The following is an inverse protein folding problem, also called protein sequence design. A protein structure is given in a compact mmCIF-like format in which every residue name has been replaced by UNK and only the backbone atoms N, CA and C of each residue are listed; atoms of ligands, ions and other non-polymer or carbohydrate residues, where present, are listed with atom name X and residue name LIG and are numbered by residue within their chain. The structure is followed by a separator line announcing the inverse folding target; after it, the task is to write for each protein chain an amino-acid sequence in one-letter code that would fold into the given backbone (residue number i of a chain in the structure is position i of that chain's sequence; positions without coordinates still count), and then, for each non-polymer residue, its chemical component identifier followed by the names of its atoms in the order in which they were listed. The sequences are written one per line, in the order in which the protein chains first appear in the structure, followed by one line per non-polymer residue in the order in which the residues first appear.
data_IF_710854068231
#
_entry.id   IF_710854068231
#
_cell.length_a   1.000
_cell.length_b   1.000
_cell.length_c   1.000
_cell.angle_alpha   90.00
_cell.angle_beta   90.00
_cell.angle_gamma   90.00
#
_symmetry.space_group_name_H-M   'P 1'
#
loop_
_entity.id
_entity.type
_entity.pdbx_description
1 polymer ?
#
# COMPACT_ATOMS: atom_id res chain seq x y z
N UNK A 1 10.69 18.22 5.00
CA UNK A 1 9.92 16.89 4.48
C UNK A 1 9.97 15.72 3.97
N UNK A 2 8.99 14.95 4.48
CA UNK A 2 9.58 13.54 4.32
C UNK A 2 8.86 13.12 3.09
N UNK A 3 10.34 11.87 2.32
CA UNK A 3 10.07 11.67 1.05
C UNK A 3 10.71 10.03 1.52
N UNK A 4 9.31 9.47 1.02
CA UNK A 4 9.69 7.88 1.57
C UNK A 4 10.24 7.18 0.55
N UNK A 5 11.07 6.16 1.10
CA UNK A 5 12.34 5.35 -0.18
C UNK A 5 11.48 3.61 0.49
N UNK A 6 11.08 3.01 -1.02
CA UNK A 6 11.21 1.74 -0.36
C UNK A 6 12.04 1.29 -1.33
N UNK A 7 12.03 -0.09 -0.49
CA UNK A 7 13.28 -0.86 -1.15
C UNK A 7 13.32 -2.43 -0.74
N UNK A 8 13.76 -3.24 -1.56
CA UNK A 8 13.47 -5.17 -1.25
C UNK A 8 14.72 -5.51 -1.91
N UNK A 9 15.63 -6.21 -1.46
CA UNK A 9 16.79 -6.45 -2.23
C UNK A 9 18.15 -5.83 -2.20
N UNK A 10 19.06 -6.42 -2.15
CA UNK A 10 20.53 -6.24 -1.78
C UNK A 10 20.53 -4.63 -3.08
N UNK A 11 20.14 -5.11 -4.38
CA UNK A 11 20.81 -3.60 -5.39
C UNK A 11 19.71 -2.53 -5.10
N UNK A 12 18.41 -2.84 -5.45
CA UNK A 12 17.30 -1.91 -4.58
C UNK A 12 17.72 -1.19 -3.14
N UNK A 13 18.52 -1.92 -2.26
CA UNK A 13 18.67 -0.85 -1.14
C UNK A 13 19.83 -0.19 -1.77
N UNK A 14 20.28 -0.57 -2.45
CA UNK A 14 21.99 0.09 -2.71
C UNK A 14 21.47 1.66 -3.76
N UNK A 15 20.75 1.57 -4.47
CA UNK A 15 19.97 2.82 -4.75
C UNK A 15 19.32 3.42 -3.68
N UNK A 16 18.38 2.64 -3.12
CA UNK A 16 17.03 3.55 -2.02
C UNK A 16 18.89 4.25 -1.07
N UNK A 17 19.90 3.83 -0.40
CA UNK A 17 20.92 4.45 0.24
C UNK A 17 21.01 5.70 -1.04
N UNK A 18 21.76 5.11 -1.99
CA UNK A 18 22.39 6.14 -2.83
C UNK A 18 21.53 7.55 -2.75
N UNK A 19 19.86 7.13 -3.23
CA UNK A 19 19.02 8.39 -3.13
C UNK A 19 18.94 9.00 -1.72
N UNK A 20 18.68 8.14 -0.53
CA UNK A 20 18.97 8.73 0.41
C UNK A 20 20.10 9.90 1.13
N UNK A 21 20.83 9.32 0.53
CA UNK A 21 22.65 10.53 1.07
C UNK A 21 22.64 11.60 -0.17
N UNK A 22 22.06 11.23 -0.95
CA UNK A 22 21.99 12.25 -2.52
C UNK A 22 20.72 13.51 -2.47
N UNK A 23 19.75 13.08 -2.43
CA UNK A 23 17.99 13.90 -2.27
C UNK A 23 18.74 15.52 -1.00
N UNK A 24 19.09 15.77 0.18
CA UNK A 24 19.36 16.50 0.55
C UNK A 24 20.03 17.30 0.30
N UNK A 25 21.65 17.13 -0.68
CA UNK A 25 22.24 17.98 -1.56
C UNK A 25 21.38 18.55 -2.41
N UNK A 26 20.77 17.79 -3.33
CA UNK A 26 19.70 18.74 -4.22
C UNK A 26 18.99 19.34 -3.52
N UNK A 27 18.15 18.97 -2.70
CA UNK A 27 16.81 19.75 -2.03
C UNK A 27 16.61 19.18 -0.58
N UNK A 28 17.64 20.86 0.12
CA UNK A 28 18.09 21.26 1.16
C UNK A 28 16.57 21.00 2.26
N UNK A 29 15.45 20.83 2.02
CA UNK A 29 14.29 20.62 2.28
C UNK A 29 13.61 19.28 2.60
N UNK A 30 14.24 18.28 1.96
CA UNK A 30 13.89 17.18 2.16
C UNK A 30 14.59 16.24 3.11
N UNK A 31 13.84 15.48 3.71
CA UNK A 31 14.01 14.15 5.08
C UNK A 31 13.81 12.92 4.38
N UNK A 32 15.19 12.59 3.81
CA UNK A 32 14.42 11.15 2.91
C UNK A 32 14.52 10.20 3.75
N UNK A 33 13.18 9.18 3.82
CA UNK A 33 13.28 8.41 4.83
C UNK A 33 13.14 7.02 4.49
N UNK A 34 13.98 5.55 4.62
CA UNK A 34 13.62 4.64 4.27
C UNK A 34 13.03 3.71 4.75
N UNK A 35 12.34 3.11 4.22
CA UNK A 35 11.70 1.38 5.00
C UNK A 35 13.00 0.89 5.57
N UNK A 36 12.81 0.55 7.16
CA UNK A 36 13.45 -0.40 7.72
C UNK A 36 13.25 -1.54 7.77
N UNK A 37 14.07 -2.25 6.80
CA UNK A 37 13.79 -4.34 6.63
C UNK A 37 13.16 -4.61 8.11
N UNK A 38 14.26 -3.86 9.64
CA UNK A 38 14.19 -4.50 10.79
C UNK A 38 13.28 -3.76 11.55
N UNK A 39 12.12 -3.44 11.70
CA UNK A 39 11.25 -2.84 12.49
C UNK A 39 11.43 -3.71 13.65
N UNK A 40 12.02 -3.35 14.67
CA UNK A 40 12.00 -3.32 16.20
C UNK A 40 11.21 -4.87 16.48
N UNK A 41 12.24 -5.67 16.86
CA UNK A 41 10.77 -6.70 17.32
C UNK A 41 9.96 -7.08 18.17
N UNK A 42 8.63 -6.90 17.81
CA UNK A 42 7.27 -6.57 18.27
C UNK A 42 6.47 -4.62 18.29
N UNK A 43 7.00 -4.05 17.36
CA UNK A 43 6.59 -3.19 17.06
C UNK A 43 5.32 -3.27 15.76
N UNK A 44 4.24 -3.30 16.34
CA UNK A 44 3.01 -3.25 14.95
C UNK A 44 3.47 -2.31 13.53
N UNK A 45 3.85 -3.31 12.66
CA UNK A 45 4.30 -2.52 11.40
C UNK A 45 3.29 -1.69 11.04
N UNK A 46 2.41 -1.55 10.76
CA UNK A 46 1.31 -0.99 9.91
C UNK A 46 0.54 0.21 10.86
N UNK A 47 1.05 0.18 11.74
CA UNK A 47 0.74 1.35 12.79
C UNK A 47 2.14 2.28 12.24
N UNK A 48 3.10 2.15 12.57
CA UNK A 48 4.04 3.01 12.61
C UNK A 48 4.29 3.30 11.05
N UNK A 49 4.38 2.53 9.88
CA UNK A 49 4.27 3.17 8.95
C UNK A 49 3.27 3.86 8.58
N UNK A 50 1.79 3.69 8.90
CA UNK A 50 0.78 4.33 8.65
C UNK A 50 0.71 5.97 9.25
N UNK A 51 1.49 6.05 10.32
CA UNK A 51 1.71 7.20 11.02
C UNK A 51 3.05 8.02 10.56
N UNK A 52 3.51 7.45 9.71
CA UNK A 52 4.95 8.27 8.97
C UNK A 52 4.96 8.37 7.68
N UNK A 53 3.96 7.51 7.04
CA UNK A 53 3.17 7.87 5.35
C UNK A 53 2.39 9.10 5.90
N UNK A 54 1.24 9.12 6.95
CA UNK A 54 0.32 10.51 7.04
C UNK A 54 1.06 12.02 6.56
N UNK A 55 2.30 12.18 6.98
CA UNK A 55 2.70 13.16 6.81
C UNK A 55 3.84 13.02 5.36
N UNK A 56 3.86 12.20 4.79
CA UNK A 56 4.87 11.74 3.75
C UNK A 56 3.95 12.01 2.40
N UNK A 57 4.52 13.13 1.34
CA UNK A 57 4.05 13.88 0.29
C UNK A 57 4.76 13.10 -0.91
N UNK A 58 5.79 12.48 -0.71
CA UNK A 58 6.01 11.79 -2.16
C UNK A 58 6.83 10.40 -1.54
N UNK A 59 6.30 9.15 -1.95
CA UNK A 59 7.12 7.98 -2.10
C UNK A 59 7.77 7.54 -3.48
N UNK A 60 9.41 7.22 -3.14
CA UNK A 60 9.77 6.34 -4.36
C UNK A 60 9.72 4.86 -4.05
N UNK A 61 10.10 3.98 -5.09
CA UNK A 61 9.88 2.47 -4.85
C UNK A 61 10.97 2.23 -5.91
N UNK A 62 12.56 1.85 -5.47
CA UNK A 62 13.40 1.29 -5.66
C UNK A 62 13.20 0.03 -6.50
N UNK A 63 13.11 -0.04 -7.77
CA UNK A 63 12.52 -1.41 -8.69
C UNK A 63 13.84 -1.87 -9.31
N UNK A 64 14.88 -2.55 -9.11
CA UNK A 64 15.04 -3.82 -9.82
C UNK A 64 14.91 -5.39 -10.41
N UNK A 65 15.28 -5.96 -11.25
CA UNK A 65 14.98 -7.17 -11.79
C UNK A 65 14.67 -8.14 -10.67
N UNK A 66 15.26 -8.02 -9.65
CA UNK A 66 15.06 -9.06 -9.01
C UNK A 66 13.69 -8.99 -8.01
N UNK A 67 13.12 -7.46 -7.63
CA UNK A 67 11.81 -7.17 -6.73
C UNK A 67 10.92 -6.82 -7.43
N UNK A 68 10.82 -6.90 -8.69
CA UNK A 68 9.35 -6.21 -9.57
C UNK A 68 8.15 -6.53 -8.65
N UNK A 69 8.56 -8.31 -8.58
CA UNK A 69 7.42 -9.09 -8.42
C UNK A 69 7.35 -9.49 -6.32
N UNK A 70 7.86 -8.47 -5.67
CA UNK A 70 7.71 -8.42 -4.62
C UNK A 70 6.55 -8.27 -3.65
N UNK A 71 5.81 -9.64 -3.49
CA UNK A 71 4.58 -8.70 -2.69
C UNK A 71 4.94 -7.88 -1.43
N UNK A 72 5.89 -7.36 -0.97
CA UNK A 72 5.84 -6.43 -0.01
C UNK A 72 6.04 -4.93 -0.68
N UNK A 73 6.49 -4.64 -1.82
CA UNK A 73 6.79 -3.50 -2.88
C UNK A 73 5.01 -3.49 -3.24
N UNK A 74 4.53 -4.47 -3.23
CA UNK A 74 3.02 -4.19 -4.10
C UNK A 74 1.94 -3.68 -3.01
N UNK A 75 2.08 -4.43 -1.79
CA UNK A 75 1.38 -3.91 -0.47
C UNK A 75 2.48 -2.35 -0.11
N UNK A 76 3.58 -2.16 -0.18
CA UNK A 76 3.65 -0.46 0.34
C UNK A 76 3.16 0.26 -0.63
N UNK A 77 3.24 -0.43 -2.06
CA UNK A 77 2.51 0.64 -2.99
C UNK A 77 1.38 0.80 -3.20
N UNK A 78 0.37 -0.47 -2.24
CA UNK A 78 -1.09 -0.07 -2.26
C UNK A 78 -1.43 0.25 -0.59
N UNK A 79 -0.48 0.39 0.22
CA UNK A 79 -0.47 1.23 1.07
C UNK A 79 -0.64 2.71 1.02
N UNK A 80 0.40 3.33 0.33
CA UNK A 80 0.92 4.35 0.05
C UNK A 80 -0.40 5.17 -0.66
N UNK A 81 -0.98 3.83 -1.75
CA UNK A 81 -2.43 4.61 -2.74
C UNK A 81 -3.21 4.83 -1.98
N UNK A 82 -4.02 4.16 -0.93
CA UNK A 82 -4.77 4.22 0.11
C UNK A 82 -4.72 5.09 1.25
N UNK A 83 -3.76 5.45 2.00
CA UNK A 83 -3.44 6.46 2.97
C UNK A 83 -3.07 7.64 2.48
N UNK A 84 -2.58 7.98 1.44
CA UNK A 84 -2.69 9.43 0.62
C UNK A 84 -2.88 10.12 -0.58
N UNK A 85 -4.33 10.14 0.08
CA UNK A 85 -5.13 10.97 -0.87
C UNK A 85 -4.33 11.63 -2.04
N UNK A 86 -3.23 12.50 -1.39
CA UNK A 86 -2.76 12.99 -2.18
C UNK A 86 -1.61 13.35 -2.56
N UNK A 87 -0.48 11.63 -2.13
CA UNK A 87 1.02 11.50 -1.98
C UNK A 87 1.58 11.22 -3.81
N UNK A 88 2.51 11.69 -4.57
CA UNK A 88 3.03 11.34 -5.51
C UNK A 88 3.77 10.21 -4.72
N UNK A 89 3.30 8.85 -5.82
CA UNK A 89 4.21 7.54 -6.06
C UNK A 89 4.91 7.68 -7.44
N UNK A 90 6.21 6.77 -6.99
CA UNK A 90 7.22 6.89 -8.51
C UNK A 90 7.76 5.56 -8.07
N UNK A 91 7.37 4.57 -8.81
CA UNK A 91 8.27 3.63 -9.74
C UNK A 91 9.52 4.12 -9.97
N UNK A 92 10.41 4.06 -9.30
CA UNK A 92 12.09 4.28 -9.85
C UNK A 92 13.22 3.11 -10.01
N UNK A 93 12.95 3.18 -11.64
CA UNK A 93 13.69 1.95 -11.94
C UNK A 93 15.04 1.85 -12.81
N UNK A 94 15.85 0.68 -11.91
CA UNK A 94 16.69 0.83 -12.24
C UNK A 94 17.14 -0.72 -13.03
N UNK A 95 18.39 -0.37 -14.09
CA UNK A 95 18.11 -1.71 -14.98
C UNK A 95 16.81 -2.56 -15.53
N UNK A 96 15.71 -2.28 -15.75
CA UNK A 96 14.50 -2.33 -15.40
C UNK A 96 13.76 -1.27 -16.53
N UNK A 97 12.74 -1.75 -17.56
CA UNK A 97 11.84 -0.94 -18.34
C UNK A 97 10.34 -1.32 -17.87
N UNK A 98 9.92 0.29 -18.10
CA UNK A 98 8.10 0.93 -17.61
C UNK A 98 7.56 -0.73 -18.20
N UNK A 99 7.80 -1.43 -18.78
CA UNK A 99 7.08 -2.39 -19.34
C UNK A 99 7.42 -3.81 -18.98
N UNK A 100 7.66 -3.76 -17.96
CA UNK A 100 8.06 -4.80 -16.62
C UNK A 100 7.74 -4.48 -15.66
N UNK A 101 6.81 -3.40 -15.73
CA UNK A 101 5.74 -3.27 -14.51
C UNK A 101 4.73 -3.76 -14.70
N UNK A 102 4.07 -4.46 -13.20
CA UNK A 102 3.32 -5.50 -13.21
C UNK A 102 2.06 -5.57 -12.16
N UNK A 103 0.85 -5.36 -11.58
CA UNK A 103 0.15 -5.06 -11.02
C UNK A 103 0.00 -3.65 -10.57
N UNK A 104 -0.44 -3.26 -8.94
CA UNK A 104 -0.77 -2.08 -9.09
C UNK A 104 0.21 -0.94 -9.06
N UNK A 105 1.24 -1.10 -9.44
CA UNK A 105 2.65 -0.07 -10.02
C UNK A 105 2.33 0.41 -11.09
N UNK A 106 1.66 -0.31 -12.29
CA UNK A 106 1.13 0.46 -13.64
C UNK A 106 0.40 1.42 -13.68
N UNK A 107 0.04 1.59 -12.46
CA UNK A 107 -0.90 2.49 -12.47
C UNK A 107 0.15 4.02 -12.31
N UNK A 108 0.75 3.85 -11.89
CA UNK A 108 2.04 5.19 -11.48
C UNK A 108 3.37 5.56 -12.83
N UNK A 109 3.03 6.58 -13.55
CA UNK A 109 4.54 7.25 -13.46
C UNK A 109 5.68 6.79 -13.56
N UNK A 110 6.37 5.96 -13.77
CA UNK A 110 7.61 5.65 -13.72
C UNK A 110 9.01 6.32 -14.10
N UNK A 111 9.69 6.42 -13.43
CA UNK A 111 11.03 7.02 -13.89
C UNK A 111 12.00 5.80 -14.07
N UNK A 112 12.81 6.02 -14.87
CA UNK A 112 14.08 5.62 -15.03
C UNK A 112 15.32 6.62 -14.16
N UNK A 113 16.01 5.15 -13.56
CA UNK A 113 17.55 5.47 -12.83
C UNK A 113 18.61 6.47 -14.01
N UNK A 114 17.93 7.57 -14.67
CA UNK A 114 18.75 8.20 -15.69
C UNK A 114 18.40 9.53 -15.44
N UNK A 115 19.51 10.21 -16.19
CA UNK A 115 19.58 11.85 -15.54
C UNK A 115 18.02 12.34 -16.14
N UNK A 116 17.85 12.03 -17.30
CA UNK A 116 16.54 13.16 -18.00
C UNK A 116 14.98 12.71 -17.08
N UNK A 117 15.32 11.41 -16.37
CA UNK A 117 13.67 11.14 -15.53
C UNK A 117 14.17 11.50 -14.40
N UNK A 118 15.37 11.50 -13.56
CA UNK A 118 15.97 11.38 -12.23
C UNK A 118 15.86 13.40 -12.17
N UNK A 119 15.95 14.01 -13.30
CA UNK A 119 15.63 15.31 -13.45
C UNK A 119 14.23 15.66 -13.19
N UNK A 120 13.36 14.72 -13.85
CA UNK A 120 11.96 14.72 -13.96
C UNK A 120 11.47 14.66 -12.87
N UNK A 121 11.79 13.83 -11.90
CA UNK A 121 11.71 13.43 -10.30
C UNK A 121 11.85 14.24 -9.50
N UNK A 122 12.91 15.11 -9.95
CA UNK A 122 13.36 15.75 -8.68
C UNK A 122 12.82 17.21 -8.69
N UNK A 123 12.24 17.91 -10.27
CA UNK A 123 11.18 18.69 -10.33
C UNK A 123 9.65 18.24 -9.41
N UNK A 124 9.32 17.37 -9.63
CA UNK A 124 7.75 16.61 -8.96
C UNK A 124 7.92 16.56 -7.55
N UNK A 125 9.16 16.63 -6.95
CA UNK A 125 9.68 16.42 -5.58
C UNK A 125 9.75 17.85 -4.54
N UNK A 126 10.18 18.86 -5.56
CA UNK A 126 10.08 19.71 -5.49
C UNK A 126 8.98 20.63 -5.30
N UNK A 127 7.99 20.80 -6.38
CA UNK A 127 6.37 21.55 -6.69
C UNK A 127 5.60 20.78 -5.35
N UNK A 128 5.80 19.38 -4.51
CA UNK A 128 5.35 18.76 -3.43
C UNK A 128 5.41 19.73 -2.78
N UNK A 129 6.61 20.01 -1.99
CA UNK A 129 6.99 21.13 -1.32
C UNK A 129 6.44 22.59 -1.14
N UNK A 130 5.52 22.88 -2.19
CA UNK A 130 4.55 24.06 -2.08
C UNK A 130 5.81 25.21 -2.04
N UNK A 131 5.06 26.18 -0.85
CA UNK A 131 5.71 27.26 -0.54
C UNK A 131 7.08 26.65 0.06
N UNK A 132 8.00 26.29 0.75
CA UNK A 132 9.06 25.48 0.77
C UNK A 132 9.80 25.43 -1.12
N UNK A 133 9.17 24.98 -1.80
CA UNK A 133 9.92 24.50 -3.19
C UNK A 133 11.23 25.68 -3.67
N UNK A 134 12.28 25.36 -4.09
CA UNK A 134 13.05 25.94 -4.46
C UNK A 134 12.81 26.39 -5.61
N UNK A 135 13.42 27.79 -6.13
CA UNK A 135 13.44 28.62 -7.46
C UNK A 135 13.84 27.08 -8.62
N UNK A 136 13.28 27.11 -9.72
CA UNK A 136 13.78 26.39 -10.73
C UNK A 136 15.23 26.43 -11.21
N UNK A 137 15.62 27.97 -11.25
CA UNK A 137 17.40 28.26 -11.53
C UNK A 137 18.02 27.48 -10.60
N UNK A 138 17.71 27.15 -9.06
CA UNK A 138 18.60 27.23 -8.11
C UNK A 138 18.49 25.49 -7.88
N UNK A 139 17.14 25.20 -8.40
CA UNK A 139 17.34 23.44 -8.58
C UNK A 139 17.78 22.85 -9.59
N UNK A 140 17.83 23.70 -10.48
CA UNK A 140 18.59 23.20 -11.81
C UNK A 140 19.95 22.92 -11.57
N UNK A 141 20.61 24.43 -11.09
CA UNK A 141 22.06 24.28 -10.78
C UNK A 141 22.23 23.12 -9.72
N UNK A 142 21.76 22.62 -8.25
CA UNK A 142 22.14 21.70 -7.99
C UNK A 142 21.98 20.76 -8.12
N UNK A 143 21.11 20.16 -8.93
CA UNK A 143 20.61 19.05 -9.72
C UNK A 143 22.03 18.58 -10.71
N UNK A 144 22.39 19.64 -11.23
CA UNK A 144 23.35 19.39 -12.46
C UNK A 144 24.96 19.17 -11.24
N UNK A 145 25.08 19.94 -10.72
CA UNK A 145 26.74 19.85 -9.71
C UNK A 145 26.29 18.70 -8.97
N UNK A 146 25.59 18.27 -8.34
CA UNK A 146 25.13 16.73 -7.66
C UNK A 146 25.19 15.51 -8.63
N UNK A 147 24.24 15.57 -9.71
CA UNK A 147 24.93 14.77 -10.64
C UNK A 147 25.06 13.86 -10.63
N UNK A 148 26.36 14.26 -11.31
CA UNK A 148 27.80 13.01 -11.42
C UNK A 148 28.25 12.50 -10.30
N UNK A 149 27.97 12.86 -8.98
CA UNK A 149 28.10 12.15 -7.98
C UNK A 149 27.49 11.21 -7.63
N UNK A 150 25.88 11.08 -7.91
CA UNK A 150 24.82 10.44 -8.08
C UNK A 150 24.97 9.19 -8.85
N UNK A 151 25.04 9.78 -10.12
CA UNK A 151 25.62 8.65 -11.51
C UNK A 151 26.53 7.53 -11.10
N UNK A 152 27.84 7.94 -10.30
CA UNK A 152 28.72 7.37 -10.26
C UNK A 152 28.72 6.46 -8.72
N UNK A 153 27.77 6.72 -7.93
CA UNK A 153 27.26 5.57 -7.22
C UNK A 153 26.31 4.76 -7.62
N UNK A 154 25.24 5.03 -8.15
CA UNK A 154 24.36 4.16 -8.62
C UNK A 154 25.03 2.98 -9.66
N UNK A 155 26.47 3.85 -10.72
CA UNK A 155 27.35 2.87 -11.84
C UNK A 155 27.88 1.97 -10.51
N UNK A 156 28.03 1.83 -9.52
CA UNK A 156 28.40 1.18 -8.65
C UNK A 156 27.96 -0.40 -8.04
N UNK A 157 26.85 -0.46 -8.15
CA UNK A 157 25.58 -1.06 -7.72
C UNK A 157 25.68 -2.24 -8.93
N UNK A 158 26.29 -3.41 -8.02
CA UNK A 158 26.56 -4.87 -9.44
C UNK A 158 25.78 -4.86 -10.71
N UNK A 159 25.60 -5.47 -11.62
CA UNK A 159 24.59 -6.04 -12.48
C UNK A 159 24.08 -7.29 -11.62
N UNK A 160 22.87 -7.57 -12.26
CA UNK A 160 21.84 -8.26 -11.77
C UNK A 160 22.81 -9.92 -11.92
N UNK A 161 22.89 -10.14 -11.03
CA UNK A 161 23.90 -11.89 -10.81
C UNK A 161 22.92 -12.94 -11.83
N UNK A 162 22.98 -13.29 -12.80
CA UNK A 162 22.03 -14.62 -13.30
C UNK A 162 21.39 -15.48 -11.92
N UNK A 163 20.50 -15.56 -11.08
CA UNK A 163 19.75 -16.34 -10.69
C UNK A 163 20.96 -17.48 -9.61
N UNK A 164 21.31 -16.87 -8.67
CA UNK A 164 22.14 -17.94 -7.52
C UNK A 164 21.13 -17.73 -6.41
N UNK A 165 20.44 -18.70 -5.68
CA UNK A 165 19.35 -19.04 -4.78
C UNK A 165 20.00 -17.62 -3.54
N UNK A 166 18.95 -16.48 -3.02
CA UNK A 166 19.67 -15.74 -1.91
C UNK A 166 18.10 -15.69 -1.30
N UNK A 167 17.76 -16.33 -0.51
CA UNK A 167 17.02 -16.57 0.53
C UNK A 167 15.37 -16.75 0.25
N UNK A 168 15.55 -18.00 0.23
CA UNK A 168 13.64 -18.36 0.31
C UNK A 168 13.30 -19.18 0.96
N UNK A 169 14.11 -18.92 2.45
CA UNK A 169 13.62 -19.43 3.44
C UNK A 169 12.53 -18.89 4.55
N UNK A 170 12.82 -16.99 4.77
CA UNK A 170 12.00 -16.82 5.55
C UNK A 170 11.13 -15.96 5.07
N UNK A 171 10.85 -15.34 3.48
CA UNK A 171 10.46 -14.64 2.59
C UNK A 171 9.58 -15.17 2.06
N UNK A 172 9.17 -16.19 1.96
CA UNK A 172 8.85 -17.20 1.07
C UNK A 172 7.32 -17.65 1.75
N UNK A 173 8.00 -17.71 3.44
CA UNK A 173 7.28 -18.37 4.71
C UNK A 173 6.16 -16.93 5.02
N UNK A 174 6.75 -15.60 4.94
CA UNK A 174 6.52 -14.62 4.88
C UNK A 174 5.15 -13.92 3.84
N UNK A 175 5.27 -14.58 2.46
CA UNK A 175 4.34 -14.52 1.63
C UNK A 175 3.34 -15.34 1.64
N UNK A 176 3.82 -16.50 2.14
CA UNK A 176 2.98 -17.62 2.53
C UNK A 176 1.69 -16.89 3.85
N UNK A 177 2.38 -16.40 4.85
CA UNK A 177 1.09 -15.58 5.94
C UNK A 177 0.84 -14.78 4.88
N UNK A 178 1.00 -14.27 4.01
CA UNK A 178 0.69 -12.54 3.70
C UNK A 178 -0.60 -13.08 2.94
N UNK A 179 -0.36 -14.08 2.32
CA UNK A 179 -1.42 -14.69 1.04
C UNK A 179 -2.52 -15.36 2.09
N UNK A 180 -2.50 -15.99 3.13
CA UNK A 180 -2.78 -16.45 4.15
C UNK A 180 -3.95 -15.79 4.06
N UNK A 181 -3.03 -14.37 5.70
CA UNK A 181 -4.05 -13.26 5.81
C UNK A 181 -5.01 -12.83 5.03
N UNK A 182 -4.56 -12.40 3.30
CA UNK A 182 -5.30 -11.99 2.30
C UNK A 182 -6.34 -12.80 1.85
N UNK A 183 -6.42 -14.08 1.81
CA UNK A 183 -7.07 -15.45 2.11
C UNK A 183 -8.01 -15.19 3.11
N UNK A 184 -8.31 -14.93 4.10
CA UNK A 184 -9.05 -14.70 5.24
C UNK A 184 -9.37 -13.56 5.31
N UNK A 185 -8.73 -12.22 5.10
CA UNK A 185 -9.74 -11.00 4.32
C UNK A 185 -10.71 -11.00 3.22
N UNK A 186 -10.13 -11.71 2.09
CA UNK A 186 -10.78 -12.08 0.84
C UNK A 186 -12.68 -12.82 1.36
N UNK A 187 -11.85 -13.96 2.17
CA UNK A 187 -13.14 -14.96 3.04
C UNK A 187 -13.86 -14.08 3.89
N UNK A 188 -13.48 -13.06 4.58
CA UNK A 188 -14.72 -12.14 5.28
C UNK A 188 -15.05 -11.31 4.84
N UNK A 189 -14.41 -10.61 3.81
CA UNK A 189 -14.99 -10.47 2.25
C UNK A 189 -16.37 -11.20 1.48
N UNK A 190 -16.02 -12.55 1.15
CA UNK A 190 -16.77 -13.14 0.91
C UNK A 190 -18.11 -13.59 2.01
N UNK A 191 -17.97 -13.68 3.39
CA UNK A 191 -18.91 -14.03 4.55
C UNK A 191 -19.52 -12.42 4.32
N UNK A 192 -19.48 -11.01 3.96
CA UNK A 192 -20.00 -10.48 4.06
C UNK A 192 -20.79 -10.38 2.71
N UNK A 193 -20.47 -11.38 1.79
CA UNK A 193 -21.34 -11.42 0.05
C UNK A 193 -22.58 -12.74 0.25
N UNK A 194 -21.69 -13.80 0.99
CA UNK A 194 -22.66 -15.08 1.77
C UNK A 194 -23.93 -14.80 2.24
N UNK A 195 -24.37 -13.51 2.72
CA UNK A 195 -25.74 -12.89 3.12
C UNK A 195 -26.38 -11.76 2.29
N UNK A 196 -26.33 -11.91 0.76
CA UNK A 196 -26.63 -11.44 -0.32
C UNK A 196 -27.60 -12.03 -1.36
N UNK A 197 -27.51 -13.38 -0.62
CA UNK A 197 -28.16 -14.04 -2.24
C UNK A 197 -28.72 -15.74 -1.19
N UNK A 198 -29.84 -15.29 -0.65
CA UNK A 198 -31.19 -16.21 -0.60
C UNK A 198 -32.22 -16.06 -0.01
N UNK A 199 -32.74 -14.71 -0.50
CA UNK A 199 -34.57 -15.12 -0.42
C UNK A 199 -34.96 -13.99 0.47
N UNK A 200 -34.76 -12.70 0.18
CA UNK A 200 -36.26 -11.85 0.17
C UNK A 200 -36.75 -10.87 1.19
N UNK A 201 -36.46 -9.53 1.16
CA UNK A 201 -36.84 -8.69 2.20
C UNK A 201 -37.62 -7.64 1.26
N UNK A 202 -38.93 -7.70 1.52
CA UNK A 202 -40.30 -7.07 1.64
C UNK A 202 -39.88 -5.81 2.49
N UNK A 203 -40.33 -4.54 2.02
CA UNK A 203 -40.56 -3.26 1.78
C UNK A 203 -41.37 -2.87 3.45
N UNK A 204 -41.15 -3.89 4.24
CA UNK A 204 -41.99 -3.91 5.48
C UNK A 204 -41.28 -4.39 7.05
N UNK A 205 -40.40 -4.60 6.50
CA UNK A 205 -38.89 -4.49 7.96
C UNK A 205 -38.68 -5.52 8.99
N UNK A 206 -39.16 -6.93 8.28
CA UNK A 206 -39.30 -7.63 9.63
C UNK A 206 -37.21 -8.85 9.20
N UNK A 207 -37.44 -9.04 10.94
CA UNK A 207 -35.90 -9.86 10.45
C UNK A 207 -36.15 -10.87 11.29
N UNK A 208 -35.83 -12.46 10.56
CA UNK A 208 -35.69 -13.65 11.19
C UNK A 208 -34.69 -14.14 11.98
N UNK A 209 -34.65 -14.04 13.28
CA UNK A 209 -33.16 -14.64 14.20
C UNK A 209 -34.00 -15.74 15.15
N UNK A 210 -33.14 -17.25 14.85
CA UNK A 210 -33.46 -18.15 15.29
C UNK A 210 -34.69 -18.72 16.49
N UNK A 211 -35.26 -19.94 15.31
CA UNK A 211 -36.05 -20.93 16.20
C UNK A 211 -37.41 -20.54 16.30
N UNK A 212 -38.24 -18.84 16.30
CA UNK A 212 -38.97 -17.99 16.65
C UNK A 212 -39.84 -18.04 15.04
N UNK A 213 -40.93 -17.78 14.33
CA UNK A 213 -41.25 -17.32 13.12
C UNK A 213 -42.11 -16.03 13.97
N UNK A 214 -41.91 -14.88 13.36
CA UNK A 214 -42.63 -14.08 13.96
C UNK A 214 -43.56 -13.35 12.92
N UNK A 215 -45.09 -12.86 12.73
CA UNK A 215 -45.53 -12.29 11.95
C UNK A 215 -46.57 -10.87 12.30
N UNK A 216 -46.76 -10.15 11.92
CA UNK A 216 -47.87 -8.69 11.86
C UNK A 216 -49.38 -9.45 11.23
N UNK A 217 -50.20 -9.73 12.62
CA UNK A 217 -51.50 -9.93 11.84
C UNK A 217 -52.54 -8.72 12.00
N UNK A 218 -52.81 -7.66 11.26
CA UNK A 218 -53.04 -6.46 11.81
C UNK A 218 -52.15 -5.55 12.24
N UNK A 219 -52.47 -4.85 13.28
CA UNK A 219 -51.99 -4.49 14.61
C UNK A 219 -51.00 -5.19 15.84
N UNK A 220 -51.21 -6.29 15.53
CA UNK A 220 -50.77 -7.39 16.22
C UNK A 220 -49.56 -8.26 16.27
N UNK A 221 -48.07 -8.24 16.81
CA UNK A 221 -47.25 -8.60 16.69
C UNK A 221 -47.43 -10.29 17.31
N UNK A 222 -47.46 -11.57 16.31
CA UNK A 222 -47.44 -12.89 16.58
C UNK A 222 -46.75 -13.57 15.95
N UNK A 223 -46.44 -14.59 17.16
CA UNK A 223 -44.91 -15.86 17.19
C UNK A 223 -45.26 -17.19 17.07
N UNK A 224 -44.57 -17.53 16.45
CA UNK A 224 -44.43 -19.34 16.49
C UNK A 224 -43.31 -19.94 16.88
N UNK A 225 -43.65 -21.01 17.87
CA UNK A 225 -42.41 -21.56 18.36
C UNK A 225 -41.88 -22.45 17.22
N UNK A 226 -40.87 -23.57 17.03
CA UNK A 226 -40.65 -24.15 16.19
C UNK A 226 -41.35 -25.88 17.02
N UNK A 227 -42.07 -26.38 16.31
CA UNK A 227 -42.72 -27.81 16.64
C UNK A 227 -44.15 -27.46 16.99
N UNK A 228 -44.78 -26.11 16.88
CA UNK A 228 -46.06 -25.49 16.74
C UNK A 228 -46.73 -25.38 15.08
N UNK A 229 -48.00 -25.87 15.26
CA UNK A 229 -48.83 -25.69 14.02
C UNK A 229 -49.46 -24.58 14.21
N UNK A 230 -49.75 -23.49 15.32
CA UNK A 230 -50.43 -22.32 15.61
C UNK A 230 -49.55 -20.87 15.73
N UNK A 231 -50.06 -19.80 15.32
CA UNK A 231 -49.78 -18.74 15.65
C UNK A 231 -49.83 -18.03 17.45
N UNK A 232 -49.38 -17.09 18.28
CA UNK A 232 -49.89 -16.74 19.46
C UNK A 232 -49.47 -15.61 19.33
N UNK A 233 -49.81 -13.99 19.96
CA UNK A 233 -49.64 -12.88 20.28
C UNK A 233 -48.41 -13.28 21.47
N UNK A 234 -47.28 -12.18 20.62
CA UNK A 234 -46.23 -11.87 21.69
C UNK A 234 -46.08 -11.23 22.77
N UNK A 235 -47.44 -10.82 22.91
CA UNK A 235 -47.49 -9.89 24.39
C UNK A 235 -48.90 -9.83 25.01
N UNK A 236 -49.27 -10.18 26.28
CA UNK A 236 -50.33 -10.23 26.84
C UNK A 236 -50.02 -8.63 27.43
N UNK A 237 -51.13 -7.94 26.38
CA UNK A 237 -51.65 -7.10 27.20
C UNK A 237 -52.64 -7.15 28.08
N UNK A 238 -52.28 -7.16 29.38
CA UNK A 238 -53.70 -7.24 30.61
C UNK A 238 -53.99 -5.10 30.48
N UNK A 239 -54.79 -5.08 29.96
CA UNK A 239 -55.80 -3.83 30.78
C UNK A 239 -55.82 -4.09 31.85
#
# INVERSE_FOLDING_TARGET
MIVFISWSGTRSKALADSLRDWLPNVIQAIEPWMSEADIDKGTRWGIDLTNHLKDTKVGIICLTSENLESPWIHFEAGALSKTIESAYVCPYLFHVEPTDLTGPLVQFQAAKANKEDTHKLMHTINKALGDRALPEKQLNKSFEKYWPDFEENIKKIPEAQTKTESHRSDREVLNDLLQLVRNIDRGLGDISKVWVSKGDVDVSGNVKISGTEERLHGDVLEHMHSGYEYWHPASRLHK
#
